data_IF_608215521325
#
_entry.id   IF_608215521325
#
_cell.length_a   1.000
_cell.length_b   1.000
_cell.length_c   1.000
_cell.angle_alpha   90.00
_cell.angle_beta   90.00
_cell.angle_gamma   90.00
#
_symmetry.space_group_name_H-M   'P 1'
#
loop_
_entity.id
_entity.type
_entity.pdbx_description
1 polymer ?
#
# COMPACT_ATOMS: atom_id res chain seq x y z
N UNK A 1 -30.06 -1.21 -6.03
CA UNK A 1 -28.69 -1.41 -6.55
C UNK A 1 -28.46 -0.41 -7.30
N UNK A 2 -27.19 0.08 -6.82
CA UNK A 2 -25.78 1.18 -7.12
C UNK A 2 -25.51 1.14 -8.03
N UNK A 3 -25.32 2.37 -9.22
CA UNK A 3 -25.14 1.96 -10.86
C UNK A 3 -23.82 1.99 -10.93
N UNK A 4 -23.49 1.38 -11.84
CA UNK A 4 -21.59 1.10 -11.77
C UNK A 4 -21.04 1.96 -12.83
N UNK A 5 -20.11 2.25 -12.23
CA UNK A 5 -19.41 4.04 -12.42
C UNK A 5 -18.19 2.94 -13.54
N UNK A 6 -17.40 2.10 -13.17
CA UNK A 6 -16.46 1.58 -13.86
C UNK A 6 -16.67 -0.37 -13.24
N UNK A 7 -16.14 -1.12 -14.30
CA UNK A 7 -16.00 -2.39 -14.29
C UNK A 7 -15.02 -2.87 -14.47
N UNK A 8 -14.44 -4.13 -13.64
CA UNK A 8 -13.13 -4.72 -13.52
C UNK A 8 -12.86 -5.56 -14.96
N UNK A 9 -11.91 -5.39 -15.57
CA UNK A 9 -11.49 -5.90 -16.74
C UNK A 9 -11.87 -4.53 -18.09
N UNK A 10 -12.25 -3.80 -18.24
CA UNK A 10 -13.10 -2.94 -18.89
C UNK A 10 -11.59 -1.93 -19.18
N UNK A 11 -11.81 -1.43 -20.52
CA UNK A 11 -10.85 -0.43 -20.96
C UNK A 11 -11.02 0.93 -19.92
N UNK A 12 -10.08 1.35 -19.59
CA UNK A 12 -9.78 2.96 -19.25
C UNK A 12 -9.79 3.82 -19.98
N UNK A 13 -10.44 5.22 -19.50
CA UNK A 13 -10.59 5.61 -20.58
C UNK A 13 -10.11 7.32 -19.91
N UNK A 14 -11.02 7.15 -18.28
CA UNK A 14 -10.80 8.16 -17.62
C UNK A 14 -10.78 7.91 -16.12
N UNK A 15 -10.10 9.20 -15.13
CA UNK A 15 -9.43 8.85 -13.89
C UNK A 15 -10.84 9.81 -13.32
N UNK A 16 -10.95 9.47 -12.25
CA UNK A 16 -12.48 10.05 -11.32
C UNK A 16 -12.02 10.57 -10.06
N UNK A 17 -12.40 12.05 -9.75
CA UNK A 17 -12.41 12.78 -8.37
C UNK A 17 -13.79 12.64 -7.64
N UNK A 18 -14.07 11.93 -6.59
CA UNK A 18 -15.60 12.11 -6.02
C UNK A 18 -15.92 13.66 -5.43
N UNK A 19 -16.33 14.29 -5.87
CA UNK A 19 -16.82 15.62 -5.28
C UNK A 19 -18.57 15.16 -3.87
N UNK A 20 -18.58 14.46 -4.32
CA UNK A 20 -19.79 14.43 -3.04
C UNK A 20 -20.49 12.63 -3.17
N UNK A 21 -20.91 12.17 -2.45
CA UNK A 21 -21.21 11.17 -2.31
C UNK A 21 -20.10 9.61 -1.77
N UNK A 22 -20.99 8.69 -2.25
CA UNK A 22 -19.71 7.48 -1.23
C UNK A 22 -20.10 6.28 -2.40
N UNK A 23 -18.59 5.67 -2.45
CA UNK A 23 -19.17 4.42 -3.51
C UNK A 23 -18.11 3.29 -3.28
N UNK A 24 -18.26 2.26 -3.64
CA UNK A 24 -17.89 0.62 -2.98
C UNK A 24 -17.26 0.36 -4.16
N UNK A 25 -15.71 -0.31 -3.76
CA UNK A 25 -15.39 -0.79 -4.91
C UNK A 25 -14.96 -2.28 -4.49
N UNK A 26 -15.29 -2.98 -5.63
CA UNK A 26 -14.93 -4.52 -5.80
C UNK A 26 -13.66 -5.30 -7.03
N UNK A 27 -13.38 -6.09 -6.29
CA UNK A 27 -12.71 -6.94 -7.47
C UNK A 27 -12.90 -8.45 -7.12
N UNK A 28 -12.85 -9.06 -8.48
CA UNK A 28 -13.35 -10.52 -8.80
C UNK A 28 -11.83 -11.03 -7.61
N UNK A 29 -12.62 -12.16 -7.03
CA UNK A 29 -11.48 -12.93 -6.01
C UNK A 29 -11.69 -14.49 -6.92
N UNK A 30 -10.56 -15.34 -6.96
CA UNK A 30 -10.59 -16.95 -7.44
C UNK A 30 -10.39 -17.75 -6.12
N UNK A 31 -11.20 -18.20 -5.67
CA UNK A 31 -11.04 -19.25 -4.23
C UNK A 31 -10.10 -19.93 -5.11
N UNK A 32 -8.77 -20.65 -4.59
CA UNK A 32 -7.68 -21.29 -4.18
C UNK A 32 -8.35 -22.63 -4.43
N UNK A 33 -8.99 -23.10 -3.52
CA UNK A 33 -9.77 -24.17 -2.47
C UNK A 33 -10.86 -24.62 -3.44
N UNK A 34 -11.33 -23.84 -4.47
CA UNK A 34 -13.06 -24.27 -4.58
C UNK A 34 -13.08 -23.89 -6.26
N UNK A 35 -12.06 -23.13 -6.67
CA UNK A 35 -11.88 -22.68 -8.08
C UNK A 35 -13.39 -21.66 -8.65
N UNK A 36 -14.17 -21.18 -7.43
CA UNK A 36 -15.42 -20.26 -7.37
C UNK A 36 -14.65 -18.65 -7.78
N UNK A 37 -15.20 -18.09 -8.37
CA UNK A 37 -14.90 -16.59 -8.26
C UNK A 37 -15.94 -16.33 -8.49
N UNK A 38 -15.89 -15.31 -6.69
CA UNK A 38 -16.62 -14.25 -6.06
C UNK A 38 -16.39 -12.56 -6.19
N UNK A 39 -17.52 -11.83 -5.84
CA UNK A 39 -17.07 -10.32 -5.76
C UNK A 39 -16.62 -9.92 -4.30
N UNK A 40 -15.48 -9.36 -4.20
CA UNK A 40 -14.93 -9.12 -2.46
C UNK A 40 -14.94 -7.05 -2.54
N UNK A 41 -15.98 -6.67 -1.90
CA UNK A 41 -15.52 -5.33 -1.28
C UNK A 41 -14.18 -5.03 -0.83
N UNK A 42 -13.24 -4.55 -1.54
CA UNK A 42 -12.26 -4.16 -0.88
C UNK A 42 -11.72 -2.66 -0.67
N UNK A 43 -12.47 -1.70 -1.19
CA UNK A 43 -12.67 -0.46 -0.25
C UNK A 43 -13.78 0.48 -0.48
N UNK A 44 -14.21 1.37 0.61
CA UNK A 44 -15.16 2.27 0.47
C UNK A 44 -14.78 3.69 0.16
N UNK A 45 -15.16 4.25 -0.68
CA UNK A 45 -14.13 5.74 -1.41
C UNK A 45 -15.76 6.80 -1.12
N UNK A 46 -15.27 8.07 -0.69
CA UNK A 46 -16.05 9.08 -0.45
C UNK A 46 -15.61 10.49 -0.72
N UNK A 47 -16.06 11.13 -0.90
CA UNK A 47 -16.09 12.51 -1.00
C UNK A 47 -14.22 12.74 -0.82
N UNK A 48 -13.87 13.53 -1.85
CA UNK A 48 -12.12 14.33 -1.85
C UNK A 48 -11.34 12.59 -2.30
N UNK A 49 -11.96 11.29 -2.32
CA UNK A 49 -11.33 10.24 -3.04
C UNK A 49 -11.22 10.36 -4.46
N UNK A 50 -10.35 9.65 -5.04
CA UNK A 50 -10.27 9.63 -6.45
C UNK A 50 -10.03 8.05 -6.64
N UNK A 51 -10.05 7.52 -7.91
CA UNK A 51 -10.38 6.69 -8.71
C UNK A 51 -9.80 6.13 -10.18
N UNK A 52 -8.87 5.21 -10.35
CA UNK A 52 -9.23 4.78 -11.65
C UNK A 52 -7.82 5.62 -12.40
N UNK A 53 -6.74 5.91 -11.66
CA UNK A 53 -5.62 5.93 -12.41
C UNK A 53 -4.76 4.66 -12.51
N UNK A 54 -5.09 3.34 -11.70
CA UNK A 54 -4.01 2.30 -11.94
C UNK A 54 -4.20 2.02 -13.52
N UNK A 55 -5.41 2.14 -13.85
CA UNK A 55 -5.34 1.20 -15.21
C UNK A 55 -4.74 1.89 -16.56
N UNK A 56 -5.12 3.64 -16.02
CA UNK A 56 -4.61 4.65 -16.99
C UNK A 56 -2.93 4.58 -17.00
N UNK A 57 -2.29 4.32 -16.32
CA UNK A 57 -0.90 4.06 -15.99
C UNK A 57 -0.34 2.38 -16.34
N UNK A 58 -1.28 1.66 -16.07
CA UNK A 58 -0.48 0.16 -16.29
C UNK A 58 -1.10 -0.63 -17.77
N UNK A 59 -2.27 -1.07 -17.71
CA UNK A 59 -2.59 -2.21 -17.98
C UNK A 59 -3.95 -1.84 -19.25
N UNK A 60 -3.84 -0.61 -19.34
CA UNK A 60 -5.42 0.45 -20.00
C UNK A 60 -6.42 -0.70 -19.36
N UNK A 61 -6.58 -1.54 -18.30
CA UNK A 61 -7.85 -2.21 -18.20
C UNK A 61 -7.94 -2.24 -16.46
N UNK A 62 -9.21 -2.18 -16.33
CA UNK A 62 -9.48 -1.43 -14.96
C UNK A 62 -9.39 -2.47 -13.85
N UNK A 63 -9.24 -2.72 -12.75
CA UNK A 63 -8.58 -3.76 -11.51
C UNK A 63 -9.82 -4.19 -10.52
N UNK A 64 -10.27 -3.06 -10.54
CA UNK A 64 -11.20 -3.37 -9.90
C UNK A 64 -13.10 -2.90 -10.71
N UNK A 65 -14.33 -2.72 -9.92
CA UNK A 65 -15.63 -2.20 -10.48
C UNK A 65 -15.99 -1.51 -9.55
N UNK A 66 -16.08 -0.36 -9.31
CA UNK A 66 -16.73 0.78 -8.58
C UNK A 66 -18.07 1.04 -8.79
N UNK A 67 -19.16 1.11 -8.00
CA UNK A 67 -20.26 1.23 -7.72
C UNK A 67 -21.00 1.93 -6.88
N UNK A 68 -21.76 3.16 -7.08
CA UNK A 68 -22.03 4.10 -6.32
C UNK A 68 -23.30 3.67 -5.26
N UNK A 69 -22.84 3.72 -4.08
CA UNK A 69 -23.92 3.49 -2.82
C UNK A 69 -24.48 4.58 -2.21
N UNK A 70 -24.13 5.81 -2.31
CA UNK A 70 -25.43 6.80 -2.35
C UNK A 70 -25.33 7.48 -3.80
N UNK A 71 -25.86 8.76 -3.91
CA UNK A 71 -26.45 9.72 -5.43
C UNK A 71 -24.80 10.08 -4.97
N UNK A 72 -23.93 10.52 -6.37
CA UNK A 72 -22.49 10.46 -6.27
C UNK A 72 -22.25 11.55 -7.48
N UNK A 73 -21.63 12.53 -6.96
CA UNK A 73 -21.19 13.61 -7.35
C UNK A 73 -19.56 13.61 -7.94
N UNK A 74 -18.86 13.43 -9.27
CA UNK A 74 -17.50 13.62 -9.93
C UNK A 74 -17.78 14.26 -10.37
N UNK A 75 -16.06 14.55 -10.38
CA UNK A 75 -15.27 14.98 -11.97
C UNK A 75 -14.50 13.78 -12.71
N UNK A 76 -14.77 13.78 -13.83
CA UNK A 76 -14.04 12.57 -14.55
C UNK A 76 -12.78 13.47 -15.54
N UNK A 77 -11.84 13.12 -15.60
CA UNK A 77 -10.38 13.42 -16.40
C UNK A 77 -10.37 12.43 -17.43
N UNK A 78 -10.50 12.79 -18.81
CA UNK A 78 -10.13 11.99 -19.34
C UNK A 78 -8.50 11.36 -19.44
N UNK A 79 -7.81 10.81 -20.33
CA UNK A 79 -6.75 9.81 -20.31
C UNK A 79 -5.58 11.59 -20.63
N UNK A 80 -6.09 12.11 -21.76
CA UNK A 80 -4.86 12.60 -22.11
C UNK A 80 -4.63 13.86 -21.11
N UNK A 81 -5.38 14.58 -20.82
CA UNK A 81 -5.73 15.45 -19.80
C UNK A 81 -5.28 14.74 -18.35
N UNK A 82 -5.05 13.85 -17.59
CA UNK A 82 -4.70 13.10 -16.86
C UNK A 82 -3.08 13.36 -16.61
N UNK A 83 -2.82 12.71 -18.04
CA UNK A 83 -1.49 12.71 -18.17
C UNK A 83 -0.54 14.16 -18.15
N UNK A 84 -1.41 14.69 -18.86
CA UNK A 84 -0.92 16.64 -18.66
C UNK A 84 -0.84 17.04 -17.49
N UNK A 85 -2.17 16.77 -16.67
CA UNK A 85 -2.05 17.40 -15.42
C UNK A 85 -1.08 16.52 -14.73
N UNK A 86 -1.07 15.13 -14.73
CA UNK A 86 -0.39 14.33 -13.19
C UNK A 86 1.01 14.07 -13.97
N UNK A 87 1.80 14.07 -15.12
CA UNK A 87 2.89 13.23 -15.75
C UNK A 87 3.24 13.98 -16.35
N UNK A 88 2.94 15.57 -16.82
CA UNK A 88 3.44 16.32 -17.65
C UNK A 88 5.04 16.94 -17.07
N UNK A 89 6.04 16.61 -16.89
CA UNK A 89 7.29 17.51 -16.83
C UNK A 89 7.52 18.58 -17.85
N UNK A 90 6.86 19.61 -17.83
CA UNK A 90 7.02 20.46 -19.05
C UNK A 90 8.86 21.11 -19.16
N UNK A 91 9.38 20.91 -17.86
CA UNK A 91 10.96 21.42 -17.34
C UNK A 91 11.33 20.48 -16.86
N UNK A 92 12.76 20.15 -17.66
CA UNK A 92 13.84 19.40 -17.59
C UNK A 92 14.36 19.71 -15.80
N UNK A 93 13.61 19.65 -15.20
CA UNK A 93 13.90 19.80 -13.77
C UNK A 93 13.37 17.98 -13.25
N UNK A 94 14.31 17.53 -11.84
CA UNK A 94 14.30 16.40 -11.30
C UNK A 94 12.35 16.57 -11.11
N UNK A 95 11.87 15.46 -10.93
CA UNK A 95 10.51 15.33 -9.92
C UNK A 95 10.62 15.33 -8.50
N UNK A 96 9.59 16.34 -8.42
CA UNK A 96 9.18 16.95 -6.47
C UNK A 96 9.67 15.93 -5.80
N UNK A 97 8.99 14.36 -5.98
CA UNK A 97 8.91 13.46 -5.12
C UNK A 97 10.23 13.00 -4.96
N UNK A 98 11.09 13.14 -6.11
CA UNK A 98 12.58 12.32 -6.30
C UNK A 98 13.64 13.42 -5.78
N UNK A 99 13.09 14.35 -5.50
CA UNK A 99 14.05 15.73 -4.18
C UNK A 99 13.75 15.37 -2.83
N UNK A 100 12.14 14.90 -2.72
CA UNK A 100 11.89 14.25 -1.28
C UNK A 100 12.87 13.63 -1.02
N UNK A 101 12.76 12.58 -1.98
CA UNK A 101 12.94 11.07 -1.44
C UNK A 101 14.93 11.46 -1.38
N UNK A 102 15.14 12.04 -1.89
CA UNK A 102 16.83 12.10 -1.79
C UNK A 102 17.14 12.66 -0.04
N UNK A 103 16.20 13.42 0.51
CA UNK A 103 16.55 14.14 1.91
C UNK A 103 15.97 12.90 2.98
N UNK A 104 15.51 11.64 2.13
CA UNK A 104 15.31 10.80 3.38
C UNK A 104 16.74 10.06 3.85
N UNK A 105 17.26 9.84 4.91
CA UNK A 105 18.33 8.84 5.16
C UNK A 105 18.25 7.55 4.96
N UNK A 106 17.14 6.98 4.93
CA UNK A 106 17.31 5.21 4.21
C UNK A 106 17.04 5.15 3.34
N UNK A 107 17.44 6.24 1.85
CA UNK A 107 17.32 6.37 0.77
C UNK A 107 18.86 6.96 0.57
N UNK A 108 19.96 6.84 1.21
CA UNK A 108 21.56 7.30 0.73
C UNK A 108 21.95 5.99 0.03
N UNK A 109 22.83 6.55 -1.07
CA UNK A 109 22.95 5.86 -2.00
C UNK A 109 21.86 4.36 -3.09
N UNK A 110 20.86 4.87 -3.20
CA UNK A 110 19.61 4.69 -3.80
C UNK A 110 19.74 5.43 -5.03
N UNK A 111 19.99 4.78 -6.60
CA UNK A 111 20.17 4.87 -7.73
C UNK A 111 19.26 6.11 -8.40
N UNK A 112 18.34 6.98 -7.64
CA UNK A 112 17.37 7.87 -8.55
C UNK A 112 18.32 8.64 -9.81
N UNK A 113 19.26 8.47 -10.35
CA UNK A 113 19.45 8.30 -11.60
C UNK A 113 19.07 7.59 -13.04
N UNK A 114 18.89 6.51 -12.24
CA UNK A 114 18.68 5.17 -13.35
C UNK A 114 16.87 5.22 -13.41
N UNK A 115 16.00 6.16 -12.92
CA UNK A 115 14.86 6.23 -12.95
C UNK A 115 14.48 6.55 -14.15
N UNK A 116 13.64 6.68 -15.37
CA UNK A 116 13.38 6.99 -15.75
C UNK A 116 12.14 8.52 -15.48
N UNK A 117 13.02 9.10 -16.14
CA UNK A 117 12.06 10.88 -16.02
C UNK A 117 10.85 10.81 -16.44
N UNK A 118 9.85 10.39 -15.62
CA UNK A 118 8.37 10.71 -15.76
C UNK A 118 7.66 8.98 -15.87
N UNK A 119 8.31 8.36 -15.17
CA UNK A 119 7.97 6.78 -14.96
C UNK A 119 6.73 6.53 -13.62
N UNK A 120 5.78 6.65 -14.43
CA UNK A 120 4.41 6.58 -13.82
C UNK A 120 4.56 5.30 -12.42
N UNK A 121 4.83 4.43 -13.13
CA UNK A 121 4.83 3.27 -11.98
C UNK A 121 6.27 3.29 -10.96
N UNK A 122 7.18 4.36 -11.13
CA UNK A 122 8.28 4.38 -9.78
C UNK A 122 7.73 4.83 -9.04
N UNK A 123 6.90 6.00 -8.67
CA UNK A 123 6.49 6.34 -7.68
C UNK A 123 4.61 7.13 -8.11
N UNK A 124 3.93 6.76 -7.23
CA UNK A 124 2.33 6.97 -7.22
C UNK A 124 2.36 8.06 -5.98
N UNK A 125 1.91 9.32 -6.26
CA UNK A 125 1.87 10.39 -4.94
C UNK A 125 -0.06 10.44 -5.06
N UNK A 126 -0.28 9.79 -3.95
CA UNK A 126 -1.78 9.34 -3.60
C UNK A 126 -2.15 10.22 -2.14
N UNK A 127 -3.08 10.55 -2.24
CA UNK A 127 -3.62 11.29 -1.24
C UNK A 127 -4.58 10.43 -0.46
N UNK A 128 -4.38 10.74 1.12
CA UNK A 128 -5.60 9.61 1.84
C UNK A 128 -6.75 10.92 2.62
N UNK A 129 -7.48 10.42 3.17
CA UNK A 129 -8.08 11.12 3.84
C UNK A 129 -8.19 10.07 5.44
N UNK A 130 -8.35 10.94 6.02
CA UNK A 130 -8.58 10.50 7.72
C UNK A 130 -9.17 8.80 7.39
N UNK A 131 -8.46 8.36 8.64
CA UNK A 131 -8.95 6.87 8.75
C UNK A 131 -9.33 5.74 7.48
N UNK A 132 -8.34 6.45 6.77
CA UNK A 132 -8.60 5.77 5.27
C UNK A 132 -7.61 4.48 5.39
N UNK A 133 -7.55 3.13 5.40
CA UNK A 133 -6.71 2.05 5.51
C UNK A 133 -5.67 2.46 3.99
N UNK A 134 -4.37 2.51 4.22
CA UNK A 134 -3.04 2.78 3.06
C UNK A 134 -2.80 1.35 2.45
N UNK A 135 -2.43 0.46 3.44
CA UNK A 135 -2.03 -0.60 3.26
C UNK A 135 -3.01 -2.12 4.08
N UNK A 136 -3.09 -2.92 3.23
CA UNK A 136 -4.59 -4.37 3.98
C UNK A 136 -3.11 -4.93 5.38
N UNK A 137 -1.64 -5.07 3.87
CA UNK A 137 -0.81 -5.81 4.32
C UNK A 137 0.52 -6.24 3.62
N UNK A 138 1.05 -5.41 4.25
CA UNK A 138 2.74 -4.80 3.46
C UNK A 138 3.27 -6.14 3.04
N UNK A 139 3.03 -7.12 3.35
CA UNK A 139 4.23 -8.52 2.90
C UNK A 139 3.11 -9.08 1.54
N UNK A 140 2.13 -8.48 1.33
CA UNK A 140 1.41 -8.51 0.20
C UNK A 140 1.52 -7.77 -1.41
N UNK A 141 2.18 -6.19 -0.98
CA UNK A 141 2.19 -4.83 -1.34
C UNK A 141 3.30 -5.17 -2.00
N UNK A 142 3.48 -4.51 -3.58
CA UNK A 142 4.49 -4.49 -4.45
C UNK A 142 4.94 -3.17 -3.92
N UNK A 143 4.26 -2.22 -3.43
CA UNK A 143 4.59 -0.85 -2.94
C UNK A 143 5.65 -0.48 -1.51
N UNK A 144 6.23 0.32 -1.48
CA UNK A 144 6.72 1.20 -0.46
C UNK A 144 5.95 2.36 -0.30
N UNK A 145 5.45 2.21 1.16
CA UNK A 145 4.40 3.64 1.09
C UNK A 145 5.58 4.87 1.84
N UNK A 146 5.79 6.09 1.29
CA UNK A 146 6.68 7.22 2.09
C UNK A 146 5.46 7.85 2.45
N UNK A 147 5.41 8.47 3.11
CA UNK A 147 4.25 9.61 4.16
C UNK A 147 5.44 11.36 3.48
N UNK A 148 5.20 11.68 2.26
CA UNK A 148 5.33 13.14 2.29
C UNK A 148 5.01 14.42 3.27
N UNK A 149 3.59 14.08 3.62
CA UNK A 149 2.90 15.31 4.40
C UNK A 149 1.64 14.53 5.59
N UNK A 150 1.97 14.57 6.64
CA UNK A 150 0.80 14.60 7.46
C UNK A 150 1.52 13.05 8.56
N UNK A 151 0.39 12.03 9.03
CA UNK A 151 0.64 10.78 9.73
C UNK A 151 -0.05 9.92 9.37
N UNK A 152 0.33 8.58 9.51
CA UNK A 152 -0.43 7.47 9.73
C UNK A 152 -0.16 6.51 10.63
N UNK A 153 -0.67 5.61 10.89
CA UNK A 153 -0.61 4.84 12.01
C UNK A 153 -0.33 3.12 11.50
N UNK A 154 0.51 2.47 11.90
CA UNK A 154 0.95 1.01 11.44
C UNK A 154 0.42 0.19 12.58
N UNK A 155 -0.61 -0.42 12.19
CA UNK A 155 -1.07 -1.48 13.54
C UNK A 155 -0.80 -3.11 12.91
N UNK A 156 0.04 -3.71 13.53
CA UNK A 156 -0.35 -5.14 13.55
C UNK A 156 -1.08 -5.81 14.28
N UNK A 157 -1.91 -7.00 14.24
CA UNK A 157 -2.78 -7.86 14.95
C UNK A 157 -1.58 -8.88 15.15
N UNK A 158 -1.56 -9.07 16.47
CA UNK A 158 -0.67 -10.12 16.90
C UNK A 158 -1.32 -11.40 17.76
N UNK A 159 -1.00 -12.93 16.91
CA UNK A 159 -1.70 -13.83 17.45
C UNK A 159 -1.14 -13.94 18.92
N UNK A 160 -1.77 -14.14 20.03
CA UNK A 160 -1.71 -14.27 21.48
C UNK A 160 -0.68 -16.35 21.16
N UNK A 161 0.60 -15.91 21.46
CA UNK A 161 1.04 -17.26 21.48
C UNK A 161 1.42 -17.63 23.26
N UNK A 162 1.80 -18.88 23.41
CA UNK A 162 2.19 -19.40 24.30
C UNK A 162 3.96 -19.22 24.44
N UNK A 163 4.13 -18.79 25.68
CA UNK A 163 5.32 -18.44 25.99
C UNK A 163 6.12 -19.41 26.38
N UNK A 164 7.25 -20.00 25.90
CA UNK A 164 7.77 -20.43 25.65
C UNK A 164 9.11 -20.30 26.47
N UNK A 165 9.35 -20.70 27.61
CA UNK A 165 10.20 -20.04 28.60
C UNK A 165 11.28 -20.70 28.76
N UNK A 166 12.33 -21.04 28.13
CA UNK A 166 13.23 -21.49 27.95
C UNK A 166 14.27 -21.28 29.40
N UNK A 167 13.77 -21.95 30.44
CA UNK A 167 14.93 -21.59 31.77
C UNK A 167 16.10 -21.99 31.58
N UNK A 168 16.81 -21.36 31.35
CA UNK A 168 18.25 -21.73 31.43
C UNK A 168 18.44 -22.23 32.94
N UNK A 169 18.96 -23.55 33.04
CA UNK A 169 19.35 -23.71 34.45
C UNK A 169 20.50 -22.85 35.05
N UNK A 170 20.25 -22.56 36.18
CA UNK A 170 21.48 -21.94 36.94
C UNK A 170 22.64 -23.17 36.91
N UNK A 171 23.87 -22.68 36.72
CA UNK A 171 25.38 -23.64 36.79
C UNK A 171 24.40 -24.12 38.49
N UNK A 172 24.80 -25.13 38.34
CA UNK A 172 25.02 -26.39 39.78
C UNK A 172 26.57 -25.39 40.93
N UNK A 173 26.35 -24.75 41.50
CA UNK A 173 27.64 -24.45 41.88
C UNK A 173 28.13 -25.74 43.49
N UNK A 174 29.02 -26.49 42.77
CA UNK A 174 29.42 -27.69 43.83
C UNK A 174 30.22 -26.58 44.73
N UNK A 175 30.30 -27.13 46.23
CA UNK A 175 31.54 -26.86 46.68
C UNK A 175 32.53 -27.82 47.34
N UNK A 176 33.47 -27.85 47.76
CA UNK A 176 34.40 -29.37 48.36
C UNK A 176 35.16 -28.68 49.11
N UNK A 177 35.80 -29.82 49.87
CA UNK A 177 36.58 -29.25 51.20
C UNK A 177 37.93 -28.34 51.29
N UNK A 178 38.02 -27.58 49.58
CA UNK A 178 39.08 -26.74 49.62
C UNK A 178 38.93 -25.59 48.92
N UNK A 179 36.95 -25.33 48.01
CA UNK A 179 36.65 -24.04 47.67
C UNK A 179 35.70 -24.32 46.47
N UNK A 180 35.21 -23.07 45.56
CA UNK A 180 34.58 -23.23 44.63
C UNK A 180 34.76 -23.61 43.19
N UNK A 181 34.33 -24.66 42.95
CA UNK A 181 34.68 -24.99 41.68
C UNK A 181 33.47 -24.94 40.40
N UNK A 182 34.04 -24.17 39.51
CA UNK A 182 32.76 -23.78 38.45
C UNK A 182 32.91 -25.37 37.11
N UNK A 183 31.98 -26.08 37.24
CA UNK A 183 31.91 -26.65 36.08
C UNK A 183 30.85 -26.07 34.88
N UNK A 184 31.33 -25.93 33.77
CA UNK A 184 30.97 -25.23 32.57
C UNK A 184 30.03 -26.58 32.20
N UNK A 185 28.56 -26.51 31.62
CA UNK A 185 27.60 -27.15 31.37
C UNK A 185 28.17 -27.75 29.32
N UNK A 186 29.52 -27.73 28.52
CA UNK A 186 29.92 -28.15 27.69
C UNK A 186 31.08 -28.96 27.82
N UNK A 187 30.51 -30.44 28.15
CA UNK A 187 31.74 -31.41 27.83
C UNK A 187 30.49 -32.46 27.47
#
# INVERSE_FOLDING_TARGET
MGRVIIREGHRAEKFYLIIDGITDVYQLWESPITNTISSRLVAVLKKGSSFGEIALLNSKRRTATVTCQTDVTMLAIEQEDFVKIFMSNKERTEPDFITFLRQIPEFRGFPFEKIPPNDPYFCHVVYYRMGTVMCKDSNKDEWIYVIRTGCCRVIKALTQVTPKLTIKKKPEVIYDHFGMVMTDPFD
#
